data_IF_280784078647
#
_entry.id   IF_280784078647
#
_cell.length_a   1.000
_cell.length_b   1.000
_cell.length_c   1.000
_cell.angle_alpha   90.00
_cell.angle_beta   90.00
_cell.angle_gamma   90.00
#
_symmetry.space_group_name_H-M   'P 1'
#
loop_
_entity.id
_entity.type
_entity.pdbx_description
1 polymer ?
#
# COMPACT_ATOMS: atom_id res chain seq x y z
N UNK A 1 -0.67 6.74 -1.89
CA UNK A 1 -0.37 5.84 -2.68
C UNK A 1 -0.04 4.72 -1.48
N UNK A 2 -1.45 3.86 -1.12
CA UNK A 2 -0.77 2.65 -0.26
C UNK A 2 -0.40 1.41 -0.71
N UNK A 3 0.42 0.49 0.31
CA UNK A 3 1.02 -0.64 -0.43
C UNK A 3 0.28 -1.70 -0.83
N UNK A 4 -0.99 -1.94 -0.44
CA UNK A 4 -1.85 -2.88 -0.84
C UNK A 4 -2.28 -2.75 -2.44
N UNK A 5 -2.50 -1.70 -2.83
CA UNK A 5 -2.97 -1.02 -4.00
C UNK A 5 -2.07 -1.37 -5.19
N UNK A 6 -0.46 -1.25 -4.56
CA UNK A 6 0.59 -0.52 -5.32
C UNK A 6 0.91 -2.76 -5.79
N UNK A 7 0.62 -3.30 -4.79
CA UNK A 7 1.00 -5.00 -4.91
C UNK A 7 -0.46 -5.55 -5.83
N UNK A 8 -1.17 -5.22 -5.37
CA UNK A 8 -2.23 -5.48 -6.52
C UNK A 8 -2.48 -5.33 -7.81
N UNK A 9 -1.75 -3.73 -8.27
CA UNK A 9 -1.39 -3.08 -9.48
C UNK A 9 -0.75 -3.91 -10.50
N UNK A 10 0.63 -4.42 -9.26
CA UNK A 10 1.65 -5.29 -10.14
C UNK A 10 1.32 -6.33 -10.66
N UNK A 11 0.43 -7.22 -9.44
CA UNK A 11 0.12 -8.56 -9.69
C UNK A 11 -1.66 -8.61 -10.01
N UNK A 12 -1.84 -8.34 -11.13
CA UNK A 12 -3.14 -8.06 -11.96
C UNK A 12 -3.16 -9.49 -12.42
N UNK A 13 -4.64 -10.02 -12.08
CA UNK A 13 -4.79 -11.12 -12.45
C UNK A 13 -4.11 -12.71 -11.70
N UNK A 14 -3.40 -12.41 -10.81
CA UNK A 14 -2.86 -13.39 -9.37
C UNK A 14 -4.35 -13.49 -8.23
N UNK A 15 -4.27 -14.69 -7.62
CA UNK A 15 -5.02 -14.79 -6.30
C UNK A 15 -3.61 -14.21 -5.87
N UNK A 16 -3.81 -13.01 -4.68
CA UNK A 16 -3.02 -12.62 -3.81
C UNK A 16 -3.45 -12.40 -2.09
N UNK A 17 -2.95 -13.97 -1.42
CA UNK A 17 -3.17 -13.41 -0.07
C UNK A 17 -3.23 -11.97 0.55
N UNK A 18 -3.98 -11.36 1.11
CA UNK A 18 -4.49 -10.12 1.62
C UNK A 18 -4.17 -10.00 3.05
N UNK A 19 -4.18 -11.21 3.84
CA UNK A 19 -4.28 -11.21 5.24
C UNK A 19 -3.10 -10.24 6.41
N UNK A 20 -3.23 -10.02 6.89
CA UNK A 20 -2.65 -8.71 7.43
C UNK A 20 -2.03 -7.88 6.52
N UNK A 21 -2.41 -7.39 6.01
CA UNK A 21 -1.54 -6.35 5.31
C UNK A 21 -2.78 -5.00 5.81
N UNK A 22 -2.00 -3.81 5.79
CA UNK A 22 -2.10 -2.64 6.31
C UNK A 22 -2.33 -1.76 5.24
N UNK A 23 -3.95 -1.77 4.94
CA UNK A 23 -4.96 -0.65 3.39
C UNK A 23 -4.34 1.11 3.87
N UNK A 24 -3.57 1.27 5.65
CA UNK A 24 -3.31 2.69 5.81
C UNK A 24 -1.88 2.76 5.53
N UNK A 25 -1.31 1.91 5.23
CA UNK A 25 0.65 1.91 5.21
C UNK A 25 0.77 2.06 3.62
N UNK A 26 1.26 3.41 3.60
CA UNK A 26 2.69 3.25 2.19
C UNK A 26 3.72 2.96 2.26
N UNK A 27 4.29 2.87 1.18
CA UNK A 27 5.43 2.66 0.86
C UNK A 27 6.08 4.15 -0.22
N UNK A 28 7.06 4.35 0.40
CA UNK A 28 7.28 5.33 -0.55
C UNK A 28 9.42 5.45 -0.15
N UNK A 29 10.15 5.59 -1.75
CA UNK A 29 10.90 5.20 -1.68
C UNK A 29 12.16 3.65 -0.79
N UNK A 30 10.77 2.56 -1.43
CA UNK A 30 11.02 1.18 -0.78
C UNK A 30 10.93 1.37 1.06
N UNK A 31 10.42 2.00 1.75
CA UNK A 31 10.24 2.22 3.04
C UNK A 31 8.71 2.20 3.40
N UNK A 32 7.95 1.47 4.72
CA UNK A 32 7.04 1.36 4.85
C UNK A 32 7.18 2.76 5.76
N UNK A 33 6.19 3.55 5.63
CA UNK A 33 5.66 4.86 6.62
C UNK A 33 4.70 4.89 6.62
N UNK A 34 3.91 5.75 7.47
CA UNK A 34 2.90 5.77 8.11
C UNK A 34 2.09 6.65 7.23
N UNK A 35 0.58 6.76 6.84
CA UNK A 35 -0.01 7.33 5.91
C UNK A 35 0.44 9.22 6.41
N UNK A 36 0.46 9.23 5.49
CA UNK A 36 0.33 11.10 5.41
C UNK A 36 -1.28 12.15 5.50
N UNK A 37 -1.49 12.44 7.11
CA UNK A 37 -2.51 13.14 6.74
C UNK A 37 -2.59 14.50 5.56
N UNK A 38 -4.19 14.20 4.78
CA UNK A 38 -4.25 14.56 4.03
C UNK A 38 -4.48 16.28 4.12
N UNK A 39 -4.32 16.86 5.63
CA UNK A 39 -3.99 18.25 6.09
C UNK A 39 -3.04 18.54 5.71
N UNK A 40 -1.61 17.77 5.31
CA UNK A 40 -0.05 18.27 4.75
C UNK A 40 0.06 18.80 3.35
N UNK A 41 -1.38 18.67 2.41
CA UNK A 41 -0.68 18.44 1.49
C UNK A 41 -1.26 19.95 0.76
#
# INVERSE_FOLDING_TARGET
HNAVAQIRALNAGMELNMEGLNEEKEVRDGHVVPPQDEEDL
#
